data_IF_274463698080
#
_entry.id   IF_274463698080
#
_cell.length_a   1.000
_cell.length_b   1.000
_cell.length_c   1.000
_cell.angle_alpha   90.00
_cell.angle_beta   90.00
_cell.angle_gamma   90.00
#
_symmetry.space_group_name_H-M   'P 1'
#
loop_
_entity.id
_entity.type
_entity.pdbx_description
1 polymer ?
#
# COMPACT_ATOMS: atom_id res chain seq x y z
N UNK A 1 14.70 -5.31 -7.78
CA UNK A 1 13.65 -6.51 -7.65
C UNK A 1 12.58 -6.62 -8.62
N UNK A 2 12.24 -8.22 -8.67
CA UNK A 2 11.10 -8.07 -9.36
C UNK A 2 10.11 -7.86 -8.72
N UNK A 3 8.94 -7.64 -9.65
CA UNK A 3 7.72 -7.32 -9.37
C UNK A 3 6.92 -8.37 -8.23
N UNK A 4 6.08 -8.28 -6.71
CA UNK A 4 5.35 -8.81 -6.58
C UNK A 4 6.37 -8.79 -5.06
N UNK A 5 6.78 -8.00 -4.79
CA UNK A 5 7.23 -7.67 -3.23
C UNK A 5 6.97 -6.23 -2.86
N UNK A 6 5.55 -5.99 -1.99
CA UNK A 6 5.10 -4.77 -1.74
C UNK A 6 5.33 -3.83 -0.27
N UNK A 7 5.68 -3.26 0.22
CA UNK A 7 5.40 -2.72 1.51
C UNK A 7 3.90 -2.09 1.43
N UNK A 8 3.58 -2.39 2.82
CA UNK A 8 1.95 -1.44 3.49
C UNK A 8 2.74 -0.94 4.79
N UNK A 9 2.44 0.40 5.01
CA UNK A 9 2.26 1.33 5.69
C UNK A 9 1.22 2.06 5.80
N UNK A 10 0.40 2.55 7.03
CA UNK A 10 -0.53 3.12 7.72
C UNK A 10 -0.44 4.54 8.17
N UNK A 11 -1.00 5.28 7.57
CA UNK A 11 -0.76 7.17 7.91
C UNK A 11 -2.19 7.62 8.23
N UNK A 12 -2.35 8.21 9.58
CA UNK A 12 -2.61 8.85 9.66
C UNK A 12 -3.41 10.35 8.95
N UNK A 13 -5.05 10.47 8.55
CA UNK A 13 -5.48 11.50 8.05
C UNK A 13 -5.29 12.88 9.12
N UNK A 14 -6.09 14.22 8.16
CA UNK A 14 -6.62 15.45 9.33
C UNK A 14 -7.65 15.15 9.63
N UNK A 15 -8.19 14.82 10.72
CA UNK A 15 -9.73 14.81 11.21
C UNK A 15 -11.01 15.98 10.20
N UNK A 16 -11.35 15.92 9.63
CA UNK A 16 -12.45 16.45 8.76
C UNK A 16 -13.49 17.78 9.83
N UNK A 17 -13.62 18.64 9.36
CA UNK A 17 -14.91 19.31 10.27
C UNK A 17 -15.79 18.03 10.48
N UNK A 18 -16.74 18.04 9.22
CA UNK A 18 -17.22 16.86 9.50
C UNK A 18 -17.32 15.16 10.18
N UNK A 19 -16.48 15.39 10.74
CA UNK A 19 -16.11 13.92 11.27
C UNK A 19 -15.40 13.80 12.72
N UNK A 20 -16.15 13.07 13.29
CA UNK A 20 -16.17 13.02 15.01
C UNK A 20 -14.75 11.91 15.36
N UNK A 21 -14.09 11.55 14.13
CA UNK A 21 -12.38 10.69 14.62
C UNK A 21 -11.63 10.75 13.32
N UNK A 22 -10.47 10.54 13.67
CA UNK A 22 -9.74 10.64 12.81
C UNK A 22 -9.80 9.18 11.09
N UNK A 23 -9.49 9.22 9.92
CA UNK A 23 -9.28 8.25 9.10
C UNK A 23 -7.89 7.96 9.32
N UNK A 24 -7.57 6.95 8.52
CA UNK A 24 -6.59 6.19 8.24
C UNK A 24 -6.12 5.64 7.06
N UNK A 25 -5.40 6.46 6.23
CA UNK A 25 -4.99 5.97 5.04
C UNK A 25 -3.80 4.74 5.02
N UNK A 26 -4.40 3.61 4.60
CA UNK A 26 -3.74 2.60 4.24
C UNK A 26 -3.19 2.40 3.02
N UNK A 27 -1.63 2.73 2.84
CA UNK A 27 -0.41 2.56 1.73
C UNK A 27 -0.19 1.03 1.18
N UNK A 28 -0.13 0.88 -0.46
CA UNK A 28 0.71 -0.26 -0.57
C UNK A 28 1.45 0.20 -2.07
N UNK A 29 2.85 -0.24 -1.74
CA UNK A 29 3.90 0.27 -3.15
C UNK A 29 4.73 -0.71 -3.42
N UNK A 30 4.90 -1.40 -4.38
CA UNK A 30 5.22 -2.36 -5.10
C UNK A 30 6.63 -1.85 -5.64
N UNK A 31 7.89 -2.27 -4.66
CA UNK A 31 9.31 -2.70 -5.09
C UNK A 31 10.10 -2.44 -6.08
N UNK A 32 9.36 -3.12 -7.73
CA UNK A 32 10.08 -2.89 -8.68
C UNK A 32 9.40 -1.93 -9.79
N UNK A 33 8.11 -1.28 -9.39
CA UNK A 33 7.28 -0.95 -10.60
C UNK A 33 6.94 0.37 -9.56
N UNK A 34 7.12 0.72 -8.50
CA UNK A 34 6.32 1.83 -7.46
C UNK A 34 4.97 1.98 -7.65
N UNK A 35 4.00 1.33 -8.28
CA UNK A 35 2.38 0.69 -8.16
C UNK A 35 2.45 1.16 -6.99
N UNK A 36 1.40 2.09 -6.32
CA UNK A 36 1.22 2.23 -5.38
C UNK A 36 -0.95 2.22 -5.39
N UNK A 37 -1.37 1.55 -4.21
CA UNK A 37 -2.83 0.91 -3.96
C UNK A 37 -3.00 1.68 -2.76
N UNK A 38 -4.54 2.36 -2.51
CA UNK A 38 -4.64 3.06 -1.20
C UNK A 38 -6.07 2.67 -0.87
N UNK A 39 -6.30 2.62 0.71
CA UNK A 39 -7.92 2.49 0.90
C UNK A 39 -7.75 3.29 2.53
N UNK A 40 -8.63 3.94 2.56
CA UNK A 40 -9.11 4.87 3.55
C UNK A 40 -10.09 3.74 4.69
N UNK A 41 -9.75 3.50 5.92
CA UNK A 41 -10.33 3.25 6.88
C UNK A 41 -10.64 4.35 8.18
N UNK A 42 -12.05 3.83 9.01
CA UNK A 42 -12.14 4.06 10.33
C UNK A 42 -11.63 4.15 11.07
N UNK A 43 -10.86 2.76 11.00
CA UNK A 43 -10.03 2.65 12.33
C UNK A 43 -8.38 1.41 11.95
N UNK A 44 -7.79 1.14 12.64
CA UNK A 44 -6.33 0.02 12.27
C UNK A 44 -6.58 -1.16 13.04
N UNK A 45 -7.89 -1.79 12.79
CA UNK A 45 -7.93 -3.00 13.37
C UNK A 45 -7.55 -4.16 12.48
N UNK A 46 -7.24 -5.27 13.55
CA UNK A 46 -6.68 -6.28 12.40
C UNK A 46 -7.94 -6.77 11.14
N UNK A 47 -9.17 -6.49 11.45
CA UNK A 47 -10.12 -6.76 10.55
C UNK A 47 -9.93 -5.66 9.14
N UNK A 48 -9.53 -4.40 9.42
CA UNK A 48 -9.83 -3.72 8.59
C UNK A 48 -8.31 -3.75 7.68
N UNK A 49 -6.77 -4.27 8.06
CA UNK A 49 -5.61 -4.46 7.55
C UNK A 49 -6.24 -5.76 7.06
N UNK A 50 -6.82 -6.66 7.20
CA UNK A 50 -7.15 -8.15 6.55
C UNK A 50 -8.02 -7.66 5.19
N UNK A 51 -8.51 -6.79 5.28
CA UNK A 51 -9.72 -5.99 4.18
C UNK A 51 -8.71 -5.62 3.12
N UNK A 52 -7.95 -4.55 3.70
CA UNK A 52 -7.18 -4.23 2.93
C UNK A 52 -5.92 -4.84 2.26
N UNK A 53 -5.27 -6.22 3.21
CA UNK A 53 -4.75 -6.94 1.80
C UNK A 53 -5.65 -7.55 1.03
N UNK A 54 -7.07 -8.05 1.23
CA UNK A 54 -8.02 -8.83 0.00
C UNK A 54 -8.18 -7.71 -1.10
N UNK A 55 -8.69 -6.55 -0.51
CA UNK A 55 -8.71 -5.39 -1.82
C UNK A 55 -7.19 -5.16 -2.44
N UNK A 56 -6.10 -5.22 -1.70
CA UNK A 56 -4.85 -5.05 -2.32
C UNK A 56 -4.60 -6.23 -3.51
N UNK A 57 -4.61 -7.44 -2.73
CA UNK A 57 -5.02 -8.77 -3.97
C UNK A 57 -6.00 -8.87 -4.91
N UNK A 58 -6.97 -8.02 -4.79
CA UNK A 58 -7.38 -7.79 -5.92
C UNK A 58 -7.18 -6.80 -7.17
N UNK A 59 -6.97 -5.86 -6.42
CA UNK A 59 -6.35 -4.72 -7.47
C UNK A 59 -5.06 -4.89 -8.24
N UNK A 60 -4.34 -5.26 -7.50
CA UNK A 60 -2.96 -5.64 -8.30
C UNK A 60 -2.80 -6.69 -9.46
N UNK A 61 -2.21 -6.21 -10.41
CA UNK A 61 -1.93 -6.91 -11.95
C UNK A 61 -0.49 -7.64 -11.58
N UNK A 62 -0.11 -7.35 -10.75
CA UNK A 62 1.40 -8.25 -9.83
C UNK A 62 0.76 -9.36 -8.81
N UNK A 63 1.33 -10.47 -9.15
CA UNK A 63 1.09 -11.77 -7.94
C UNK A 63 2.12 -11.23 -6.61
N UNK A 64 1.26 -10.84 -5.52
CA UNK A 64 2.04 -10.57 -4.87
C UNK A 64 2.45 -11.74 -4.34
N UNK A 65 4.05 -11.83 -3.72
CA UNK A 65 4.79 -12.46 -3.11
C UNK A 65 5.09 -12.43 -1.73
N UNK A 66 5.46 -11.55 -1.45
CA UNK A 66 5.55 -11.04 -0.21
C UNK A 66 5.34 -9.67 -0.23
N UNK A 67 4.82 -9.43 1.55
CA UNK A 67 4.54 -8.29 1.73
C UNK A 67 5.43 -7.95 3.29
N UNK A 68 5.82 -6.54 2.87
CA UNK A 68 6.48 -5.89 4.18
C UNK A 68 5.96 -4.83 4.62
N UNK A 69 5.37 -5.37 6.21
CA UNK A 69 4.83 -4.08 7.46
C UNK A 69 5.66 -3.73 8.08
N UNK A 70 5.52 -2.62 8.89
CA UNK A 70 5.99 -2.12 10.39
C UNK A 70 5.72 -3.16 11.17
N UNK A 71 6.00 -2.91 12.92
CA UNK A 71 5.74 -3.73 13.64
C UNK A 71 4.42 -3.44 14.55
N UNK A 72 3.69 -3.01 13.38
CA UNK A 72 2.12 -2.50 14.09
C UNK A 72 1.34 -3.57 14.78
N UNK A 73 0.65 -3.45 15.69
CA UNK A 73 -0.11 -4.76 16.22
C UNK A 73 -1.13 -5.07 15.56
N UNK A 74 -1.59 -4.37 14.83
CA UNK A 74 -2.98 -4.86 13.37
C UNK A 74 -2.27 -5.48 12.49
N UNK A 75 -0.94 -5.80 12.15
CA UNK A 75 -0.12 -6.59 11.56
C UNK A 75 0.78 -7.40 12.36
N UNK A 76 0.81 -7.95 13.49
CA UNK A 76 1.80 -8.47 14.06
C UNK A 76 1.48 -8.50 15.76
N UNK A 77 1.12 -9.89 15.99
CA UNK A 77 1.37 -10.20 17.55
C UNK A 77 2.51 -9.99 18.19
N UNK A 78 4.27 -9.38 17.36
CA UNK A 78 5.29 -9.76 18.17
C UNK A 78 5.50 -9.18 19.37
N UNK A 79 4.89 -8.60 19.44
CA UNK A 79 4.65 -7.66 21.00
C UNK A 79 3.95 -8.24 21.91
N UNK A 80 3.08 -9.22 21.41
CA UNK A 80 2.15 -9.46 23.14
C UNK A 80 2.92 -10.86 23.15
N UNK A 81 3.92 -11.45 22.44
CA UNK A 81 4.46 -12.80 22.58
C UNK A 81 6.06 -12.35 23.55
N UNK A 82 5.91 -13.47 24.38
CA UNK A 82 7.18 -13.31 26.00
C UNK A 82 8.31 -13.26 24.88
N UNK A 83 8.62 -13.81 23.87
CA UNK A 83 10.01 -13.54 23.16
C UNK A 83 10.16 -12.58 21.98
N UNK A 84 8.98 -12.09 22.41
CA UNK A 84 9.21 -10.75 21.07
C UNK A 84 9.77 -11.53 19.52
N UNK A 85 8.83 -12.77 19.29
CA UNK A 85 8.87 -12.82 17.99
C UNK A 85 6.99 -13.01 17.66
N UNK A 86 7.16 -12.72 16.35
CA UNK A 86 5.79 -13.13 15.76
C UNK A 86 5.36 -14.37 15.92
N UNK A 87 4.14 -15.06 16.24
CA UNK A 87 3.79 -16.59 16.55
C UNK A 87 3.19 -16.69 14.85
N UNK A 88 3.33 -15.99 14.16
CA UNK A 88 2.68 -16.67 12.68
C UNK A 88 0.82 -16.87 12.69
N UNK A 89 0.34 -16.41 14.02
CA UNK A 89 -0.66 -17.24 14.22
C UNK A 89 -1.77 -15.98 14.21
N UNK A 90 -1.04 -14.77 14.50
CA UNK A 90 -1.77 -13.35 14.18
C UNK A 90 -2.89 -13.28 13.02
N UNK A 91 -4.17 -12.92 13.07
CA UNK A 91 -5.10 -13.00 11.97
C UNK A 91 -4.68 -12.44 10.68
N UNK A 92 -3.59 -11.41 10.14
CA UNK A 92 -3.08 -10.96 9.43
C UNK A 92 -1.85 -12.04 8.81
N UNK A 93 -1.19 -12.49 9.88
CA UNK A 93 -0.43 -13.67 9.32
C UNK A 93 -0.85 -15.29 8.82
N UNK A 94 -1.71 -15.27 9.03
CA UNK A 94 -3.36 -16.19 8.75
C UNK A 94 -3.42 -16.17 7.35
N UNK A 95 -4.11 -14.83 7.36
CA UNK A 95 -4.55 -14.34 5.32
C UNK A 95 -3.85 -14.15 4.75
N UNK A 96 -2.23 -13.76 5.02
CA UNK A 96 -0.99 -13.80 4.19
C UNK A 96 -0.33 -15.11 4.05
N UNK A 97 -0.55 -16.50 4.97
CA UNK A 97 -0.19 -17.63 4.36
C UNK A 97 -1.53 -18.08 3.18
N UNK A 98 -2.67 -18.07 3.70
CA UNK A 98 -3.76 -18.25 2.95
C UNK A 98 -3.47 -18.03 1.28
N UNK A 99 -3.66 -16.79 1.50
CA UNK A 99 -2.91 -16.66 0.09
C UNK A 99 -1.52 -16.66 -0.65
N UNK A 100 -0.76 -17.08 -0.24
CA UNK A 100 0.75 -17.70 -0.33
C UNK A 100 1.81 -16.48 -0.29
N UNK A 101 1.35 -15.63 0.37
CA UNK A 101 2.00 -14.32 0.04
C UNK A 101 2.91 -14.30 1.95
N UNK A 102 4.79 -14.44 1.48
CA UNK A 102 5.37 -14.22 2.99
C UNK A 102 5.31 -12.68 2.98
N UNK A 103 4.72 -12.73 4.54
CA UNK A 103 4.71 -11.68 5.47
C UNK A 103 5.94 -11.29 6.33
N UNK A 104 6.55 -9.87 6.28
CA UNK A 104 7.56 -9.87 6.66
C UNK A 104 7.73 -8.61 7.33
N UNK A 105 8.45 -8.18 8.39
CA UNK A 105 8.47 -7.08 9.43
C UNK A 105 9.78 -6.42 9.14
N UNK A 106 9.20 -5.22 8.95
CA UNK A 106 10.50 -3.97 8.85
C UNK A 106 11.45 -4.38 10.29
N UNK A 107 12.62 -4.72 9.67
CA UNK A 107 13.58 -4.53 11.28
C UNK A 107 13.54 -3.58 12.36
N UNK A 108 13.49 -3.70 13.47
CA UNK A 108 13.64 -2.56 14.63
C UNK A 108 15.08 -2.05 14.54
N UNK A 109 14.81 -0.62 13.71
CA UNK A 109 15.83 0.54 14.15
C UNK A 109 16.26 0.41 12.38
N UNK A 110 15.34 0.13 11.66
CA UNK A 110 15.85 0.24 10.32
C UNK A 110 15.33 1.27 9.22
N UNK A 111 15.00 2.10 9.36
CA UNK A 111 13.92 3.30 8.49
C UNK A 111 14.17 2.89 7.55
N UNK A 112 15.27 2.53 7.02
CA UNK A 112 15.49 2.34 5.61
C UNK A 112 14.90 1.56 4.27
N UNK A 113 14.73 0.56 5.53
CA UNK A 113 13.51 -0.46 4.54
C UNK A 113 12.64 0.16 4.39
N UNK A 114 12.02 0.68 4.67
CA UNK A 114 10.41 1.15 4.61
C UNK A 114 10.96 2.85 3.77
N UNK A 115 11.69 3.52 3.58
CA UNK A 115 12.06 4.80 2.49
C UNK A 115 11.48 4.88 1.64
N UNK A 116 10.83 3.51 1.01
CA UNK A 116 9.99 3.62 -0.51
C UNK A 116 8.76 4.32 0.15
N UNK A 117 7.80 3.36 0.91
CA UNK A 117 6.49 4.04 1.37
C UNK A 117 6.71 4.83 2.03
N UNK A 118 7.59 5.55 2.83
CA UNK A 118 7.82 6.72 3.93
C UNK A 118 7.90 7.79 2.15
N UNK A 119 8.58 7.61 1.27
CA UNK A 119 8.96 8.94 0.20
C UNK A 119 7.17 9.15 -0.13
N UNK A 120 6.60 8.19 -0.38
CA UNK A 120 5.26 8.31 -0.92
C UNK A 120 4.66 8.86 0.08
N UNK A 121 4.36 8.53 1.36
CA UNK A 121 3.85 9.07 2.58
C UNK A 121 4.31 10.77 2.45
N UNK A 122 5.45 11.17 2.49
CA UNK A 122 5.76 12.56 2.36
C UNK A 122 5.25 13.42 1.53
N UNK A 123 5.12 12.55 0.12
CA UNK A 123 4.23 13.22 -0.76
C UNK A 123 3.11 13.39 -0.48
N UNK A 124 1.69 12.50 0.31
CA UNK A 124 0.74 12.44 0.69
C UNK A 124 1.08 13.85 1.67
N UNK A 125 1.96 13.76 2.78
CA UNK A 125 1.87 14.80 3.70
C UNK A 125 1.95 16.55 3.06
N UNK A 126 2.93 16.56 2.41
CA UNK A 126 2.83 17.82 1.40
C UNK A 126 1.61 18.16 0.70
N UNK A 127 0.91 17.16 0.26
CA UNK A 127 -0.27 17.52 -0.75
C UNK A 127 -1.44 18.02 0.48
N UNK A 128 -1.05 17.08 1.95
CA UNK A 128 -2.17 17.38 2.40
C UNK A 128 -2.34 18.61 3.30
N UNK A 129 -1.15 18.90 3.51
CA UNK A 129 -0.92 20.86 4.01
C UNK A 129 -1.11 21.84 2.87
N UNK A 130 -0.57 21.72 1.77
CA UNK A 130 -1.06 22.62 0.57
C UNK A 130 -2.41 22.94 0.13
N UNK A 131 -3.18 21.63 0.56
CA UNK A 131 -5.03 21.86 0.37
C UNK A 131 -5.51 21.97 1.69
N UNK A 132 -6.15 22.70 1.13
CA UNK A 132 -7.51 23.00 2.52
C UNK A 132 -8.69 22.27 1.95
N UNK A 133 -9.17 21.44 2.67
CA UNK A 133 -10.17 20.60 2.66
C UNK A 133 -11.51 21.01 3.03
N UNK A 134 -12.74 20.86 2.44
CA UNK A 134 -13.71 21.47 3.33
C UNK A 134 -14.84 20.23 4.25
N UNK A 135 -14.47 18.89 3.51
CA UNK A 135 -15.37 17.85 4.26
C UNK A 135 -13.97 16.05 3.92
N UNK A 136 -14.91 15.82 4.29
CA UNK A 136 -14.53 14.28 4.11
C UNK A 136 -14.48 13.71 3.11
N UNK A 137 -15.83 13.69 2.44
CA UNK A 137 -15.90 13.75 0.36
C UNK A 137 -14.72 14.31 -0.35
N UNK A 138 -14.44 15.46 0.05
CA UNK A 138 -12.99 16.50 -0.74
C UNK A 138 -11.88 15.69 -0.74
N UNK A 139 -11.28 15.46 1.05
CA UNK A 139 -10.29 14.93 1.16
C UNK A 139 -10.14 13.26 0.30
N UNK A 140 -11.20 12.61 0.41
CA UNK A 140 -10.80 11.45 -0.23
C UNK A 140 -10.75 11.67 -1.67
N UNK A 141 -11.92 12.25 -2.41
CA UNK A 141 -11.21 12.77 -3.72
C UNK A 141 -10.33 12.93 -4.07
N UNK A 142 -9.59 13.92 -3.58
CA UNK A 142 -8.43 14.33 -3.63
C UNK A 142 -7.24 13.38 -3.67
N UNK A 143 -7.39 12.51 -2.47
CA UNK A 143 -6.23 11.64 -2.33
C UNK A 143 -6.30 10.20 -3.98
N UNK A 144 -7.58 10.29 -4.21
CA UNK A 144 -7.56 9.10 -5.62
C UNK A 144 -7.54 9.73 -6.20
N UNK A 145 -7.87 11.08 -6.57
CA UNK A 145 -7.19 11.86 -8.18
C UNK A 145 -5.61 11.61 -8.06
N UNK A 146 -5.22 12.15 -6.76
CA UNK A 146 -3.33 11.96 -6.65
C UNK A 146 -2.90 10.47 -6.96
N UNK A 147 -3.68 9.71 -6.18
CA UNK A 147 -3.29 8.03 -6.65
C UNK A 147 -3.39 7.97 -8.17
N UNK A 148 -4.15 8.31 -8.97
CA UNK A 148 -4.27 8.00 -10.45
C UNK A 148 -3.26 8.88 -11.07
N UNK A 149 -2.58 10.14 -10.70
CA UNK A 149 -2.05 11.31 -11.39
C UNK A 149 -0.66 10.30 -11.09
N UNK A 150 -0.69 10.16 -9.68
CA UNK A 150 0.64 9.37 -9.15
C UNK A 150 1.21 7.98 -10.52
N UNK A 151 0.21 7.03 -10.40
CA UNK A 151 0.18 5.56 -11.22
C UNK A 151 0.42 5.92 -13.07
N UNK A 152 -0.41 6.74 -13.42
CA UNK A 152 -0.50 7.03 -14.71
C UNK A 152 0.34 7.92 -15.54
N UNK A 153 0.47 8.99 -14.92
CA UNK A 153 1.20 10.91 -15.45
C UNK A 153 2.59 11.09 -14.16
N UNK A 154 2.68 10.87 -13.21
CA UNK A 154 4.00 11.04 -12.42
C UNK A 154 5.08 9.82 -13.29
N UNK A 155 6.06 10.61 -13.99
CA UNK A 155 7.73 9.61 -13.72
C UNK A 155 8.23 9.25 -12.90
N UNK A 156 8.53 8.05 -12.34
CA UNK A 156 9.29 8.06 -11.03
C UNK A 156 10.58 8.09 -11.27
N UNK A 157 11.69 8.52 -10.75
CA UNK A 157 13.37 8.41 -11.21
C UNK A 157 14.11 7.68 -10.63
N UNK A 158 13.46 6.51 -9.63
CA UNK A 158 13.89 5.58 -9.54
C UNK A 158 13.40 3.96 -10.15
N UNK A 159 12.89 4.44 -11.20
CA UNK A 159 12.31 3.28 -12.61
C UNK A 159 12.78 4.07 -13.76
N UNK A 160 13.42 4.76 -13.62
CA UNK A 160 14.08 5.23 -15.27
C UNK A 160 12.80 6.53 -15.89
N UNK A 161 12.78 7.22 -14.69
CA UNK A 161 11.53 8.08 -15.41
C UNK A 161 10.47 7.81 -16.24
N UNK A 162 9.72 6.27 -15.61
CA UNK A 162 8.84 6.12 -16.06
C UNK A 162 7.62 6.29 -15.14
N UNK A 163 6.17 6.35 -15.44
CA UNK A 163 5.47 6.32 -14.82
C UNK A 163 5.18 4.89 -14.23
N UNK A 164 4.43 4.21 -12.99
CA UNK A 164 3.75 2.89 -12.50
C UNK A 164 3.68 1.94 -13.73
N UNK A 165 2.33 2.90 -13.81
CA UNK A 165 1.90 1.64 -15.11
C UNK A 165 2.59 1.82 -16.68
N UNK A 166 3.87 2.85 -16.75
CA UNK A 166 4.63 2.21 -17.84
C UNK A 166 5.54 0.94 -17.65
N UNK A 167 6.42 1.11 -16.22
CA UNK A 167 7.03 0.40 -15.65
C UNK A 167 6.32 -1.12 -15.23
N UNK A 168 4.68 -1.25 -15.10
CA UNK A 168 4.20 -2.75 -14.91
C UNK A 168 4.32 -2.68 -16.62
N UNK A 169 3.88 -2.08 -17.47
CA UNK A 169 3.56 -2.84 -18.63
C UNK A 169 4.48 -3.44 -19.36
N UNK A 170 6.08 -3.20 -19.00
CA UNK A 170 6.95 -3.04 -19.35
C UNK A 170 7.48 -5.16 -18.49
N UNK A 171 7.22 -5.03 -17.39
CA UNK A 171 6.96 -6.09 -16.86
C UNK A 171 6.59 -6.93 -17.14
N UNK A 172 5.68 -6.71 -16.99
CA UNK A 172 4.19 -7.51 -18.27
C UNK A 172 4.89 -7.98 -19.45
N UNK A 173 5.70 -7.44 -20.36
CA UNK A 173 6.22 -7.93 -21.58
C UNK A 173 7.31 -9.00 -21.11
N UNK A 174 8.28 -8.57 -20.63
CA UNK A 174 9.38 -9.10 -19.99
C UNK A 174 9.26 -10.35 -19.35
N UNK A 175 8.57 -10.14 -18.32
CA UNK A 175 8.24 -11.26 -17.35
C UNK A 175 6.49 -11.60 -17.48
N UNK A 176 5.78 -11.93 -18.11
CA UNK A 176 4.20 -12.32 -17.94
C UNK A 176 3.90 -13.43 -17.08
N UNK A 177 4.27 -13.68 -16.34
CA UNK A 177 4.30 -15.03 -15.58
C UNK A 177 4.06 -14.54 -13.64
N UNK A 178 4.74 -13.24 -14.12
CA UNK A 178 4.38 -12.42 -12.60
C UNK A 178 3.53 -11.88 -12.49
N UNK A 179 2.32 -11.86 -13.44
CA UNK A 179 1.24 -10.90 -13.56
C UNK A 179 -0.08 -11.95 -13.67
N UNK A 180 -1.34 -11.41 -12.58
CA UNK A 180 -2.40 -12.36 -12.68
C UNK A 180 -3.33 -11.74 -13.21
N UNK A 181 -3.47 -10.60 -14.32
CA UNK A 181 -4.18 -10.37 -15.00
C UNK A 181 -3.51 -9.02 -15.80
N UNK A 182 -4.00 -8.33 -16.87
CA UNK A 182 -3.45 -7.41 -17.83
C UNK A 182 -3.53 -6.11 -16.83
N UNK A 183 -2.44 -5.32 -17.26
CA UNK A 183 -2.49 -4.18 -17.35
C UNK A 183 -3.11 -2.90 -17.95
N UNK A 184 -3.94 -2.29 -17.42
CA UNK A 184 -4.82 -0.99 -18.28
C UNK A 184 -3.95 0.12 -18.05
N UNK A 185 -4.50 0.83 -19.27
CA UNK A 185 -4.04 2.44 -18.90
C UNK A 185 -5.02 2.94 -18.20
N UNK A 186 -6.47 2.99 -17.74
CA UNK A 186 -7.27 3.37 -16.85
C UNK A 186 -7.72 2.30 -16.10
N UNK A 187 -7.90 2.65 -14.91
CA UNK A 187 -8.70 2.45 -13.67
C UNK A 187 -10.63 2.10 -13.77
N UNK A 188 -10.84 1.40 -15.00
CA UNK A 188 -12.05 1.49 -14.88
C UNK A 188 -12.78 0.32 -16.19
N UNK A 189 -12.23 -0.54 -16.36
CA UNK A 189 -13.19 -2.09 -17.10
C UNK A 189 -12.64 -3.12 -16.75
N UNK A 190 -12.74 -3.23 -15.69
CA UNK A 190 -13.43 -4.85 -14.74
C UNK A 190 -14.52 -4.82 -14.57
N UNK A 191 -15.69 -4.90 -15.42
CA UNK A 191 -17.38 -4.50 -15.07
C UNK A 191 -17.34 -5.84 -14.17
#
# INVERSE_FOLDING_TARGET
>A
YEPGFVHVDIKYLPQMPDETSRRYLFVAIDRATRWVFLHIYGDMTDKSSVDFLRRLKLASPIRIIKLLTDNGSQFTDRFTTKDRKPSGQHAFDKVCTAMGIEHRLAPPRHPQTNGMVERFNGRISELLQQTRFDSRPDLETTLLNYLKLYNHHIPQRAIGAKTPIQALKEWQQKKPELFVKRVYDQTGLDK
#
